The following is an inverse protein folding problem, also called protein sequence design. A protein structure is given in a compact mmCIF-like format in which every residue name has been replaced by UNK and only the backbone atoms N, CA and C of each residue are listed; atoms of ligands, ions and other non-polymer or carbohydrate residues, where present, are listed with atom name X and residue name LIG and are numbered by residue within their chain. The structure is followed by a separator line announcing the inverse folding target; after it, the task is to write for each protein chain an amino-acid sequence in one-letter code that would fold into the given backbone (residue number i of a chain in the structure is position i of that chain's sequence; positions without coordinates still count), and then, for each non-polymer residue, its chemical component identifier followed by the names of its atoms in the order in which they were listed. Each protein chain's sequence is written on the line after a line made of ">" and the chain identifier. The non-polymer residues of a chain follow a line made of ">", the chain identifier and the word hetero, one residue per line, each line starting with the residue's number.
data_IF_245501064945
#
_entry.id   IF_245501064945
#
_cell.length_a   1.000
_cell.length_b   1.000
_cell.length_c   1.000
_cell.angle_alpha   90.00
_cell.angle_beta   90.00
_cell.angle_gamma   90.00
#
_symmetry.space_group_name_H-M   'P 1'
#
loop_
_entity.id
_entity.type
_entity.pdbx_description
1 polymer ?
#
# COMPACT_ATOMS: atom_id res chain seq x y z
N UNK A 1 -34.50 -7.76 -57.88
CA UNK A 1 -33.33 -8.77 -57.85
C UNK A 1 -32.38 -7.24 -56.74
N UNK A 2 -32.18 -5.87 -57.03
CA UNK A 2 -31.04 -4.92 -56.23
C UNK A 2 -31.97 -4.79 -54.50
N UNK A 3 -33.18 -4.73 -54.41
CA UNK A 3 -33.86 -4.90 -53.15
C UNK A 3 -33.46 -6.10 -52.06
N UNK A 4 -33.00 -7.47 -52.65
CA UNK A 4 -33.19 -8.51 -51.70
C UNK A 4 -31.59 -8.05 -51.60
N UNK A 5 -30.93 -7.97 -52.41
CA UNK A 5 -29.44 -8.09 -52.07
C UNK A 5 -28.91 -6.86 -50.77
N UNK A 6 -29.61 -5.57 -50.76
CA UNK A 6 -29.69 -4.68 -49.76
C UNK A 6 -30.32 -5.15 -48.59
N UNK A 7 -31.22 -5.98 -48.65
CA UNK A 7 -31.92 -6.47 -47.04
C UNK A 7 -31.12 -7.45 -46.18
N UNK A 8 -29.87 -8.57 -47.47
CA UNK A 8 -29.07 -9.70 -47.02
C UNK A 8 -28.00 -8.82 -46.73
N UNK A 9 -27.44 -7.53 -47.38
CA UNK A 9 -26.17 -6.30 -47.10
C UNK A 9 -26.51 -6.01 -45.24
N UNK A 10 -27.69 -5.46 -45.15
CA UNK A 10 -27.94 -4.53 -43.75
C UNK A 10 -27.95 -5.90 -42.44
N UNK A 11 -28.77 -6.99 -43.09
CA UNK A 11 -28.54 -7.68 -41.67
C UNK A 11 -27.26 -8.28 -41.43
N UNK A 12 -26.32 -8.97 -42.41
CA UNK A 12 -24.87 -9.07 -42.25
C UNK A 12 -24.23 -8.35 -41.24
N UNK A 13 -24.45 -6.99 -41.60
CA UNK A 13 -23.48 -5.84 -41.09
C UNK A 13 -24.89 -5.70 -39.64
N UNK A 14 -25.84 -5.86 -39.62
CA UNK A 14 -26.23 -5.90 -37.74
C UNK A 14 -25.84 -7.14 -37.33
N UNK A 15 -25.92 -8.25 -37.89
CA UNK A 15 -25.17 -9.48 -37.14
C UNK A 15 -23.80 -9.16 -36.24
N UNK A 16 -22.88 -8.49 -37.79
CA UNK A 16 -21.28 -8.32 -37.18
C UNK A 16 -21.52 -7.33 -36.69
N UNK A 17 -22.66 -5.92 -36.44
CA UNK A 17 -22.68 -4.95 -35.63
C UNK A 17 -22.88 -5.97 -33.73
N UNK A 18 -24.19 -6.65 -34.43
CA UNK A 18 -24.07 -7.44 -33.00
C UNK A 18 -22.93 -8.16 -32.43
N UNK A 19 -22.22 -9.08 -33.14
CA UNK A 19 -21.16 -9.88 -32.52
C UNK A 19 -20.33 -8.65 -32.40
N UNK A 20 -19.59 -7.82 -32.82
CA UNK A 20 -18.96 -7.13 -32.48
C UNK A 20 -19.21 -6.13 -31.09
N UNK A 21 -20.92 -6.19 -30.66
CA UNK A 21 -21.10 -5.73 -29.86
C UNK A 21 -21.29 -6.75 -28.06
N UNK A 22 -21.65 -8.03 -28.56
CA UNK A 22 -21.68 -9.21 -28.26
C UNK A 22 -20.13 -9.43 -27.48
N UNK A 23 -19.22 -9.09 -28.66
CA UNK A 23 -17.38 -9.47 -28.16
C UNK A 23 -16.82 -8.41 -27.47
N UNK A 24 -17.51 -7.04 -27.02
CA UNK A 24 -17.53 -6.15 -26.07
C UNK A 24 -18.39 -6.44 -24.83
N UNK A 25 -18.43 -7.36 -24.77
CA UNK A 25 -18.89 -7.93 -23.23
C UNK A 25 -17.64 -7.78 -22.45
N UNK A 26 -16.98 -6.80 -21.42
CA UNK A 26 -16.67 -6.79 -20.56
C UNK A 26 -16.22 -7.53 -19.62
N UNK A 27 -15.95 -8.23 -19.23
CA UNK A 27 -15.85 -9.95 -17.96
C UNK A 27 -16.81 -8.76 -16.79
N UNK A 28 -17.63 -9.66 -16.87
CA UNK A 28 -18.30 -8.85 -15.39
C UNK A 28 -17.58 -9.00 -13.93
N UNK A 29 -17.14 -9.83 -14.12
CA UNK A 29 -15.97 -10.61 -12.77
C UNK A 29 -15.05 -10.96 -13.36
N UNK A 30 -13.84 -10.83 -12.65
CA UNK A 30 -12.39 -11.85 -12.58
C UNK A 30 -12.20 -12.59 -11.19
N UNK A 31 -12.03 -13.93 -11.81
CA UNK A 31 -11.86 -14.29 -10.58
C UNK A 31 -9.76 -15.14 -10.39
N UNK A 32 -9.11 -15.18 -9.32
CA UNK A 32 -7.86 -15.18 -9.36
C UNK A 32 -7.70 -16.14 -7.68
N UNK A 33 -8.27 -17.71 -7.75
CA UNK A 33 -7.92 -18.47 -6.66
C UNK A 33 -6.64 -18.40 -6.61
N UNK A 34 -6.06 -19.16 -5.03
CA UNK A 34 -7.36 -18.57 -4.24
C UNK A 34 -8.21 -17.53 -3.27
N UNK A 35 -7.68 -16.20 -4.37
CA UNK A 35 -7.63 -15.21 -2.90
C UNK A 35 -8.89 -14.62 -3.41
N UNK A 36 -9.79 -15.11 -4.54
CA UNK A 36 -11.32 -14.77 -4.39
C UNK A 36 -11.58 -14.43 -6.11
N UNK A 37 -12.65 -13.72 -6.33
CA UNK A 37 -13.53 -12.82 -7.26
C UNK A 37 -13.53 -11.59 -7.10
N UNK A 38 -13.56 -10.64 -8.20
CA UNK A 38 -13.33 -9.18 -8.29
C UNK A 38 -14.09 -8.28 -9.39
N UNK A 39 -15.29 -7.87 -9.11
CA UNK A 39 -15.95 -7.51 -9.54
C UNK A 39 -16.33 -5.70 -9.72
N UNK A 40 -16.78 -4.82 -10.03
CA UNK A 40 -17.14 -3.70 -10.08
C UNK A 40 -18.58 -3.25 -9.85
N UNK A 41 -19.55 -4.05 -9.55
CA UNK A 41 -20.97 -4.28 -8.76
C UNK A 41 -20.84 -4.06 -7.78
N UNK A 42 -20.14 -3.75 -6.66
CA UNK A 42 -20.38 -4.00 -5.28
C UNK A 42 -19.54 -3.17 -4.70
N UNK A 43 -18.58 -2.25 -5.17
CA UNK A 43 -18.00 -1.14 -4.91
C UNK A 43 -17.49 -0.28 -5.37
N UNK A 44 -16.96 1.24 -5.33
CA UNK A 44 -17.53 2.47 -5.41
C UNK A 44 -16.04 2.03 -6.08
N UNK A 45 -15.62 2.15 -6.58
CA UNK A 45 -14.47 2.56 -7.68
C UNK A 45 -14.26 3.42 -8.61
N UNK A 46 -13.69 4.36 -8.51
CA UNK A 46 -13.27 5.45 -8.92
C UNK A 46 -12.92 5.19 -10.96
N UNK A 47 -12.51 3.88 -10.72
CA UNK A 47 -12.49 3.15 -12.21
C UNK A 47 -13.00 2.16 -12.32
N UNK A 48 -13.18 1.91 -13.60
CA UNK A 48 -14.31 0.77 -14.06
C UNK A 48 -13.05 -0.35 -14.45
N UNK A 49 -11.97 -0.41 -14.69
CA UNK A 49 -11.39 -1.37 -14.98
C UNK A 49 -11.18 -3.18 -14.36
N UNK A 50 -11.20 -3.79 -14.69
CA UNK A 50 -10.85 -5.01 -13.70
C UNK A 50 -9.50 -4.90 -13.30
N UNK A 51 -9.35 -5.39 -12.32
CA UNK A 51 -8.31 -6.17 -11.95
C UNK A 51 -7.39 -7.43 -12.72
N UNK A 52 -6.13 -7.28 -13.29
CA UNK A 52 -5.61 -8.71 -13.57
C UNK A 52 -5.63 -9.81 -12.35
N UNK A 53 -5.46 -11.00 -12.75
CA UNK A 53 -5.03 -12.08 -11.68
C UNK A 53 -3.55 -12.03 -10.89
N UNK A 54 -3.37 -12.94 -10.15
CA UNK A 54 -2.38 -12.95 -9.41
C UNK A 54 -1.34 -13.08 -10.07
N UNK A 55 -1.42 -14.44 -11.35
CA UNK A 55 -0.81 -15.20 -12.15
C UNK A 55 -0.08 -14.33 -13.29
N UNK A 56 -1.36 -13.51 -13.43
CA UNK A 56 -0.51 -12.15 -14.92
C UNK A 56 -0.04 -11.20 -14.00
N UNK A 57 0.21 -10.99 -13.12
CA UNK A 57 0.86 -10.42 -12.44
C UNK A 57 2.16 -10.46 -11.90
N UNK A 58 2.51 -12.20 -11.78
CA UNK A 58 3.08 -12.66 -11.64
C UNK A 58 3.28 -12.63 -10.14
N UNK A 59 3.00 -12.62 -9.43
CA UNK A 59 2.83 -12.35 -8.29
C UNK A 59 4.04 -13.18 -7.25
N UNK A 60 5.01 -12.91 -6.37
CA UNK A 60 5.97 -13.50 -5.48
C UNK A 60 5.46 -12.95 -4.51
N UNK A 61 6.31 -13.83 -3.27
CA UNK A 61 6.88 -13.65 -2.43
C UNK A 61 7.97 -14.50 -1.50
N UNK A 62 8.67 -13.17 -0.97
CA UNK A 62 10.21 -13.33 -1.04
C UNK A 62 10.49 -13.28 0.47
N UNK A 63 10.36 -14.37 1.47
CA UNK A 63 10.76 -14.38 2.77
C UNK A 63 12.48 -14.28 2.61
N UNK A 64 12.82 -13.23 3.48
CA UNK A 64 14.08 -13.44 4.55
C UNK A 64 14.23 -13.94 6.00
N UNK A 65 15.18 -13.74 6.51
CA UNK A 65 15.28 -13.83 8.12
C UNK A 65 16.98 -13.48 8.45
N UNK A 66 17.19 -12.94 9.38
CA UNK A 66 18.27 -12.46 10.13
C UNK A 66 19.60 -13.51 9.85
N UNK A 67 19.07 -14.76 9.73
CA UNK A 67 19.91 -15.86 9.77
C UNK A 67 21.33 -15.77 8.18
N UNK A 68 20.25 -15.52 7.19
CA UNK A 68 20.99 -15.35 5.94
C UNK A 68 20.37 -13.63 5.30
N UNK A 69 20.14 -12.94 5.41
CA UNK A 69 19.36 -11.66 5.08
C UNK A 69 19.50 -11.20 3.66
N UNK A 70 20.29 -11.80 2.85
CA UNK A 70 20.55 -11.39 1.24
C UNK A 70 19.57 -12.75 0.75
N UNK A 71 19.27 -13.92 1.34
CA UNK A 71 18.96 -14.99 0.59
C UNK A 71 17.52 -14.92 0.41
N UNK A 72 17.11 -14.54 -0.72
CA UNK A 72 15.32 -14.82 -0.88
C UNK A 72 15.26 -16.20 -0.91
N UNK A 73 13.91 -16.32 -0.19
CA UNK A 73 13.50 -18.14 0.54
C UNK A 73 12.01 -17.92 -0.33
N UNK A 74 11.39 -18.57 -1.74
CA UNK A 74 10.05 -18.23 -1.78
C UNK A 74 9.30 -19.07 -0.46
N UNK A 75 7.85 -18.45 -0.36
CA UNK A 75 6.92 -18.89 0.16
C UNK A 75 5.71 -18.73 -0.55
N UNK A 76 4.69 -19.60 -0.10
CA UNK A 76 3.63 -18.96 -0.54
C UNK A 76 2.48 -20.15 0.11
N UNK A 77 1.36 -19.79 0.12
CA UNK A 77 0.16 -20.79 0.50
C UNK A 77 0.27 -22.39 0.25
N UNK A 78 0.35 -22.34 -0.61
CA UNK A 78 1.05 -23.83 -0.76
C UNK A 78 2.26 -24.42 -0.49
N UNK A 79 3.72 -23.89 0.18
CA UNK A 79 4.76 -23.57 0.36
C UNK A 79 4.93 -22.94 1.23
N UNK A 80 4.89 -23.36 2.69
CA UNK A 80 5.79 -22.61 3.92
C UNK A 80 6.89 -23.29 3.93
N UNK A 81 8.21 -22.87 3.34
CA UNK A 81 9.52 -23.22 4.02
C UNK A 81 10.00 -23.42 5.32
N UNK A 82 10.60 -24.27 5.45
CA UNK A 82 11.42 -24.67 6.73
C UNK A 82 12.25 -23.52 7.56
N UNK A 83 11.98 -22.59 6.74
CA UNK A 83 13.08 -20.98 7.22
C UNK A 83 12.09 -20.05 7.60
N UNK A 84 10.63 -20.36 7.99
CA UNK A 84 9.68 -19.06 8.07
C UNK A 84 9.49 -19.95 9.41
N UNK A 85 9.81 -19.27 10.84
CA UNK A 85 9.60 -19.43 11.95
C UNK A 85 8.50 -18.54 12.47
N UNK A 86 6.78 -19.51 12.73
CA UNK A 86 5.85 -18.85 13.39
C UNK A 86 5.95 -18.49 14.71
N UNK A 87 7.17 -18.64 15.24
CA UNK A 87 6.85 -17.99 16.54
C UNK A 87 7.72 -16.92 16.80
N UNK A 88 7.95 -15.84 15.62
CA UNK A 88 8.02 -14.81 15.42
C UNK A 88 7.45 -13.61 14.38
N UNK A 89 7.54 -12.31 14.81
CA UNK A 89 6.48 -11.68 14.24
C UNK A 89 6.84 -11.35 12.50
N UNK A 90 6.06 -11.09 11.90
CA UNK A 90 6.04 -11.06 10.28
C UNK A 90 5.91 -9.68 10.24
N UNK A 91 7.02 -9.12 9.04
CA UNK A 91 6.81 -7.71 8.15
C UNK A 91 6.27 -8.15 6.98
N UNK A 92 5.51 -6.87 6.15
CA UNK A 92 5.28 -7.14 4.77
C UNK A 92 5.69 -6.22 4.68
N UNK A 93 6.26 -5.73 3.48
CA UNK A 93 7.09 -4.87 2.51
C UNK A 93 6.13 -5.18 1.39
N UNK A 94 5.61 -3.65 1.00
CA UNK A 94 5.18 -3.77 -0.18
C UNK A 94 5.21 -2.14 -1.69
N UNK A 95 5.84 -2.63 -2.10
CA UNK A 95 6.06 -1.75 -3.09
C UNK A 95 5.10 -0.76 -4.08
N UNK A 96 5.27 0.21 -4.93
CA UNK A 96 4.26 0.99 -5.74
C UNK A 96 3.90 0.66 -6.98
N UNK A 97 3.76 1.94 -7.54
CA UNK A 97 4.20 1.30 -9.16
C UNK A 97 5.30 2.04 -9.40
N UNK A 98 5.74 1.24 -10.55
CA UNK A 98 6.89 1.44 -11.34
C UNK A 98 8.24 0.75 -10.21
N UNK A 99 7.64 0.16 -8.51
CA UNK A 99 8.60 -0.55 -7.98
C UNK A 99 8.79 -1.58 -8.61
N UNK A 100 10.42 -2.56 -8.28
CA UNK A 100 11.00 -3.28 -8.93
C UNK A 100 11.70 -4.25 -7.60
N UNK A 101 11.10 -5.69 -7.81
CA UNK A 101 12.22 -6.44 -6.62
C UNK A 101 12.85 -7.51 -7.54
N UNK A 102 14.21 -7.58 -7.29
CA UNK A 102 14.88 -6.92 -6.14
C UNK A 102 15.27 -5.41 -6.22
N UNK A 103 15.21 -5.06 -7.57
CA UNK A 103 15.70 -3.98 -7.90
C UNK A 103 15.68 -2.54 -7.12
N UNK A 104 14.52 -2.38 -6.40
CA UNK A 104 14.33 -1.68 -5.74
C UNK A 104 15.00 -1.06 -4.47
N UNK A 105 16.27 -0.13 -4.38
CA UNK A 105 17.13 -0.32 -3.30
C UNK A 105 15.99 -0.10 -1.76
N UNK A 106 15.57 0.25 -2.00
CA UNK A 106 14.56 1.13 -0.96
C UNK A 106 13.83 -0.23 -0.08
N UNK A 107 13.03 -0.94 -0.78
CA UNK A 107 12.90 -2.09 -0.14
C UNK A 107 13.95 -3.66 0.45
N UNK A 108 14.78 -3.19 0.19
CA UNK A 108 16.10 -4.16 0.87
C UNK A 108 16.56 -3.28 2.15
N UNK A 109 16.68 -1.99 1.65
CA UNK A 109 17.22 -1.29 2.67
C UNK A 109 16.44 -1.63 3.71
N UNK A 110 14.41 -1.54 3.78
CA UNK A 110 14.05 -1.74 4.86
C UNK A 110 13.93 -2.94 5.42
N UNK A 111 13.79 -3.74 4.29
CA UNK A 111 14.02 -4.95 4.99
C UNK A 111 15.59 -5.55 5.77
N UNK A 112 16.65 -4.49 5.47
CA UNK A 112 17.86 -4.91 6.10
C UNK A 112 17.91 -4.12 7.99
N UNK A 113 17.00 -2.82 7.15
CA UNK A 113 16.65 -2.65 8.92
C UNK A 113 15.33 -2.79 9.66
N UNK A 114 15.12 -3.62 9.27
CA UNK A 114 14.23 -4.47 9.65
C UNK A 114 14.61 -5.63 10.81
N UNK A 115 15.59 -6.48 10.06
CA UNK A 115 15.87 -7.75 10.61
C UNK A 115 17.24 -7.24 11.76
N UNK A 116 18.13 -6.06 11.17
CA UNK A 116 18.51 -5.69 12.29
C UNK A 116 18.05 -4.81 13.65
N UNK A 117 17.07 -4.46 13.50
CA UNK A 117 16.31 -4.40 14.48
C UNK A 117 15.44 -5.34 15.78
N UNK A 118 14.92 -6.34 14.88
CA UNK A 118 14.44 -7.18 15.67
C UNK A 118 14.48 -8.80 14.52
N UNK A 119 14.19 -10.25 15.52
CA UNK A 119 13.91 -11.08 15.06
C UNK A 119 12.68 -11.14 14.46
N UNK A 120 12.43 -11.30 12.97
CA UNK A 120 11.35 -11.22 12.50
C UNK A 120 11.51 -12.07 11.09
N UNK A 121 10.33 -12.59 10.33
CA UNK A 121 10.30 -13.21 9.26
C UNK A 121 9.46 -11.78 8.51
N UNK A 122 10.10 -11.37 7.39
CA UNK A 122 10.26 -10.37 6.75
C UNK A 122 9.98 -10.92 5.56
N UNK A 123 8.76 -10.21 4.71
CA UNK A 123 8.54 -10.64 3.51
C UNK A 123 8.49 -9.86 2.75
N UNK A 124 9.14 -9.65 1.37
CA UNK A 124 9.13 -9.09 0.36
C UNK A 124 8.06 -8.85 -0.30
N UNK A 125 6.77 -8.67 -0.66
CA UNK A 125 5.63 -8.90 -1.76
C UNK A 125 5.96 -8.31 -3.14
N UNK A 126 6.46 -8.89 -4.41
CA UNK A 126 6.89 -8.65 -5.55
C UNK A 126 5.56 -8.93 -6.19
N UNK A 127 5.07 -7.92 -7.21
CA UNK A 127 4.40 -7.67 -7.98
C UNK A 127 4.68 -6.70 -8.82
N UNK A 128 5.86 -6.91 -9.23
CA UNK A 128 6.83 -6.06 -10.46
C UNK A 128 5.85 -5.62 -11.63
N UNK A 129 5.81 -6.98 -12.14
CA UNK A 129 4.54 -6.83 -13.60
C UNK A 129 3.31 -6.04 -13.83
N UNK A 130 2.24 -6.45 -12.40
CA UNK A 130 1.73 -5.82 -12.11
C UNK A 130 1.78 -4.60 -11.95
N UNK A 131 2.56 -3.67 -11.65
CA UNK A 131 2.97 -2.89 -10.52
C UNK A 131 3.45 -1.98 -12.11
N UNK A 132 3.90 -2.10 -13.51
CA UNK A 132 4.89 -1.73 -14.49
C UNK A 132 3.94 -1.07 -15.37
N UNK A 133 2.48 -1.13 -15.28
CA UNK A 133 1.68 -0.75 -16.61
C UNK A 133 1.99 0.87 -16.43
N UNK A 134 1.61 1.20 -17.54
CA UNK A 134 2.33 2.87 -17.89
C UNK A 134 0.60 3.68 -18.27
N UNK A 135 -0.28 2.58 -18.08
CA UNK A 135 -1.55 2.88 -17.49
C UNK A 135 -1.96 2.73 -16.18
N UNK A 136 -1.75 3.94 -15.23
CA UNK A 136 -1.83 3.93 -14.34
C UNK A 136 -2.93 3.07 -13.31
N UNK A 137 -4.05 3.14 -14.12
CA UNK A 137 -5.35 2.85 -13.35
C UNK A 137 -5.67 1.30 -13.24
N UNK A 138 -4.82 0.46 -14.66
CA UNK A 138 -4.89 -1.01 -14.42
C UNK A 138 -4.04 -1.67 -13.44
N UNK A 139 -2.70 -0.67 -12.72
CA UNK A 139 -2.09 -0.44 -11.87
C UNK A 139 -2.52 -0.75 -10.68
N UNK A 140 -3.77 0.48 -10.63
CA UNK A 140 -4.22 0.75 -8.98
C UNK A 140 -5.07 -0.61 -9.00
N UNK A 141 -6.22 -0.74 -10.04
CA UNK A 141 -7.29 -1.44 -9.66
C UNK A 141 -6.50 -3.03 -9.06
N UNK A 142 -5.37 -3.60 -9.75
CA UNK A 142 -4.61 -4.80 -9.87
C UNK A 142 -4.20 -4.67 -8.14
N UNK A 143 -3.93 -3.79 -7.47
CA UNK A 143 -3.61 -3.89 -6.30
C UNK A 143 -4.62 -4.28 -5.22
N UNK A 144 -6.07 -4.63 -5.55
CA UNK A 144 -6.96 -5.51 -4.97
C UNK A 144 -7.10 -6.84 -4.92
N UNK A 145 -6.04 -7.35 -5.60
CA UNK A 145 -5.77 -8.76 -6.52
C UNK A 145 -4.58 -9.05 -5.53
N UNK A 146 -3.29 -8.06 -5.40
CA UNK A 146 -2.10 -8.30 -4.57
C UNK A 146 -2.86 -8.18 -3.20
N UNK A 147 -3.21 -7.34 -2.68
CA UNK A 147 -4.43 -6.98 -0.97
C UNK A 147 -4.53 -8.59 -0.88
N UNK A 148 -5.56 -8.74 -1.82
CA UNK A 148 -6.42 -10.29 -1.38
C UNK A 148 -5.74 -11.57 -1.24
N UNK A 149 -4.84 -11.44 -2.30
CA UNK A 149 -3.64 -12.74 -2.02
C UNK A 149 -2.69 -12.24 -1.16
N UNK A 150 -2.67 -11.38 -0.51
CA UNK A 150 -1.42 -11.16 0.22
C UNK A 150 -2.38 -11.72 2.10
N UNK A 151 -3.65 -11.54 2.25
CA UNK A 151 -4.65 -11.28 3.17
C UNK A 151 -4.57 -13.07 3.07
N UNK A 152 -4.93 -13.67 2.18
CA UNK A 152 -5.06 -15.22 1.90
C UNK A 152 -3.71 -16.00 2.84
N UNK A 153 -2.30 -15.56 2.13
CA UNK A 153 -1.23 -16.22 2.93
C UNK A 153 -1.64 -15.43 3.94
N UNK A 154 -1.49 -14.88 4.82
CA UNK A 154 -1.61 -14.28 6.21
C UNK A 154 -2.85 -14.88 7.14
N UNK A 155 -3.63 -15.45 6.31
CA UNK A 155 -4.36 -16.71 7.11
C UNK A 155 -4.11 -17.86 7.00
N UNK A 156 -3.29 -18.52 6.05
CA UNK A 156 -2.24 -19.23 6.05
C UNK A 156 -1.50 -19.66 7.04
N UNK A 157 -0.91 -18.55 7.18
CA UNK A 157 0.41 -18.40 8.11
C UNK A 157 -0.08 -18.61 9.79
N UNK A 158 -1.33 -17.73 9.82
CA UNK A 158 -2.35 -17.90 11.17
C UNK A 158 -2.38 -19.37 11.20
N UNK A 159 -3.01 -20.20 10.01
CA UNK A 159 -3.38 -21.89 10.21
C UNK A 159 -2.09 -22.40 10.32
N UNK A 160 -0.65 -22.35 10.47
CA UNK A 160 0.37 -22.30 10.56
C UNK A 160 1.40 -22.23 11.75
N UNK A 161 0.57 -21.21 12.48
CA UNK A 161 1.09 -21.25 14.19
C UNK A 161 1.24 -20.08 14.69
N UNK A 162 1.07 -19.06 13.63
CA UNK A 162 0.69 -17.30 13.48
C UNK A 162 -0.25 -17.11 14.40
N UNK A 163 -0.53 -16.00 15.17
CA UNK A 163 -2.10 -15.25 15.17
C UNK A 163 -1.92 -14.05 14.53
N UNK A 164 -2.81 -13.28 13.98
CA UNK A 164 -3.22 -12.48 13.68
C UNK A 164 -2.71 -11.00 13.63
N UNK A 165 -1.94 -10.96 15.33
CA UNK A 165 -1.06 -10.02 16.15
C UNK A 165 0.41 -9.99 15.61
N UNK A 166 0.28 -10.78 14.83
CA UNK A 166 1.99 -11.18 14.64
C UNK A 166 2.40 -10.39 13.24
N UNK A 167 1.44 -10.09 12.45
CA UNK A 167 1.59 -9.38 11.52
C UNK A 167 1.16 -7.66 11.65
N UNK A 168 2.85 -7.06 10.73
CA UNK A 168 2.41 -5.48 10.45
C UNK A 168 2.62 -5.51 8.53
N UNK A 169 2.23 -4.94 7.79
CA UNK A 169 2.18 -4.45 6.70
C UNK A 169 2.40 -2.80 6.33
N UNK A 170 3.54 -2.85 5.83
CA UNK A 170 4.50 -1.89 5.00
C UNK A 170 4.33 -1.48 3.68
N UNK A 171 3.83 -0.14 3.55
CA UNK A 171 3.42 0.00 1.65
C UNK A 171 3.90 1.10 1.39
N UNK A 172 4.45 1.40 0.25
CA UNK A 172 4.74 2.60 0.15
C UNK A 172 3.91 2.78 -1.41
N UNK A 173 2.97 4.18 -1.72
CA UNK A 173 2.38 4.37 -2.46
C UNK A 173 1.02 3.24 -3.06
N UNK A 174 0.81 3.21 -4.40
CA UNK A 174 0.33 2.09 -4.53
C UNK A 174 -0.03 0.69 -3.21
N UNK A 175 1.49 0.53 -3.04
CA UNK A 175 1.72 -0.67 -2.04
C UNK A 175 1.08 -0.54 -0.17
N UNK A 176 0.63 0.95 -0.27
CA UNK A 176 -0.05 1.02 1.37
C UNK A 176 -1.33 0.95 0.93
N UNK A 177 -1.73 1.27 -0.58
CA UNK A 177 -2.84 1.15 -0.92
C UNK A 177 -3.36 -0.83 -0.66
N UNK A 178 -2.55 -1.05 -1.41
CA UNK A 178 -2.68 -2.65 -1.22
C UNK A 178 -2.54 -3.16 -0.08
N UNK A 179 -1.92 -2.63 1.22
CA UNK A 179 -1.84 -3.62 2.52
C UNK A 179 -3.12 -3.01 3.07
N UNK A 180 -3.69 -2.09 2.68
CA UNK A 180 -5.19 -1.59 3.25
C UNK A 180 -5.88 -3.01 2.63
N UNK A 181 -6.18 -3.12 1.44
CA UNK A 181 -6.80 -4.65 1.13
C UNK A 181 -5.92 -5.61 1.67
N UNK A 182 -5.08 -5.82 2.20
CA UNK A 182 -4.42 -7.47 3.12
C UNK A 182 -5.42 -7.08 4.26
N UNK A 183 -5.61 -5.65 5.02
CA UNK A 183 -6.04 -5.31 6.13
C UNK A 183 -7.29 -5.84 6.06
N UNK A 184 -8.04 -5.66 4.68
CA UNK A 184 -9.62 -5.74 4.46
C UNK A 184 -9.68 -7.34 4.62
N UNK A 185 -8.99 -7.66 3.50
CA UNK A 185 -9.22 -9.53 3.66
C UNK A 185 -8.75 -10.37 4.75
N UNK A 186 -8.09 -9.74 5.41
CA UNK A 186 -7.85 -10.38 7.09
C UNK A 186 -9.00 -9.53 7.97
N UNK A 187 -10.23 -9.13 7.64
CA UNK A 187 -11.46 -8.25 8.43
C UNK A 187 -10.76 -7.60 9.46
N UNK A 188 -9.65 -6.82 9.19
CA UNK A 188 -9.25 -5.59 10.13
C UNK A 188 -8.41 -6.71 11.30
N UNK A 189 -8.19 -7.96 10.99
CA UNK A 189 -7.82 -8.29 12.64
C UNK A 189 -6.09 -8.54 13.04
N UNK A 190 -5.34 -8.06 11.69
CA UNK A 190 -3.78 -7.61 11.63
C UNK A 190 -3.72 -7.03 12.62
N UNK A 191 -2.43 -6.65 13.24
CA UNK A 191 -2.17 -6.17 14.03
C UNK A 191 -1.63 -4.36 13.74
N UNK A 192 -1.03 -4.52 12.79
CA UNK A 192 -0.55 -3.36 12.12
C UNK A 192 -0.56 -3.14 10.53
N UNK A 193 -1.11 -1.83 10.40
CA UNK A 193 -0.94 -0.99 8.63
C UNK A 193 -0.01 0.17 8.95
N UNK A 194 0.76 0.30 7.99
CA UNK A 194 1.59 1.52 8.05
C UNK A 194 1.37 1.88 6.37
N UNK A 195 0.87 3.10 5.82
CA UNK A 195 0.83 3.71 5.00
C UNK A 195 2.07 4.48 4.45
N UNK A 196 2.93 4.26 3.85
CA UNK A 196 3.75 5.35 3.49
C UNK A 196 3.64 6.09 2.63
N UNK A 197 3.33 7.08 2.44
CA UNK A 197 2.98 8.20 1.36
C UNK A 197 1.65 7.59 0.37
N UNK A 198 0.65 6.75 0.83
CA UNK A 198 -0.82 6.10 0.45
C UNK A 198 -0.92 7.18 -1.10
N UNK A 199 -1.26 6.44 -2.00
CA UNK A 199 -1.44 6.93 -3.55
C UNK A 199 -2.78 7.49 -3.39
N UNK A 200 -2.64 8.74 -3.84
CA UNK A 200 -4.02 9.58 -4.04
C UNK A 200 -4.95 9.11 -5.14
N UNK A 201 -4.26 9.31 -6.54
CA UNK A 201 -4.49 8.94 -7.70
C UNK A 201 -5.82 7.90 -7.69
N UNK A 202 -6.94 7.67 -7.96
CA UNK A 202 -8.08 6.76 -8.02
C UNK A 202 -8.59 6.43 -6.44
N UNK A 203 -8.02 7.05 -5.73
CA UNK A 203 -8.63 6.65 -4.46
C UNK A 203 -8.96 7.76 -3.19
N UNK A 204 -8.43 8.83 -3.52
CA UNK A 204 -8.77 10.30 -2.42
C UNK A 204 -10.37 10.60 -2.60
N UNK A 205 -11.05 9.81 -3.34
CA UNK A 205 -12.99 9.88 -3.04
C UNK A 205 -13.21 8.43 -3.14
N UNK A 206 -12.53 7.58 -2.59
CA UNK A 206 -13.24 6.32 -2.51
C UNK A 206 -13.56 5.84 -1.03
N UNK A 207 -14.68 5.28 -0.85
CA UNK A 207 -14.94 4.65 0.01
C UNK A 207 -14.29 3.95 0.36
N UNK A 208 -13.84 4.15 2.48
CA UNK A 208 -13.09 3.07 2.91
C UNK A 208 -12.91 1.57 2.61
N UNK A 209 -13.86 1.26 1.93
CA UNK A 209 -13.69 -0.37 1.10
C UNK A 209 -12.60 -0.26 0.10
N UNK A 210 -12.44 0.91 -0.44
CA UNK A 210 -11.91 0.75 -1.75
C UNK A 210 -10.28 1.81 -1.83
N UNK A 211 -10.15 2.22 -0.75
CA UNK A 211 -8.80 2.32 0.02
C UNK A 211 -8.61 1.72 1.12
N UNK A 212 -6.82 2.17 1.61
CA UNK A 212 -6.37 2.08 2.77
C UNK A 212 -7.30 2.95 3.80
N UNK A 213 -7.61 2.22 5.25
CA UNK A 213 -8.69 3.26 5.99
C UNK A 213 -7.97 1.97 7.92
N UNK A 214 -8.52 3.22 8.74
CA UNK A 214 -8.23 2.85 9.94
C UNK A 214 -9.08 1.69 10.42
N UNK A 215 -9.98 1.00 9.54
CA UNK A 215 -10.52 -0.34 9.82
C UNK A 215 -10.15 -1.73 9.19
N UNK A 216 -8.85 -1.33 8.54
CA UNK A 216 -8.14 -2.33 7.83
C UNK A 216 -6.96 -3.13 9.01
N UNK A 217 -6.71 -2.45 10.24
CA UNK A 217 -6.12 -3.46 11.32
C UNK A 217 -6.56 -2.76 12.06
N UNK A 218 -5.45 -3.20 13.58
CA UNK A 218 -6.16 -2.83 15.27
C UNK A 218 -5.18 -1.83 14.94
N UNK A 219 -4.23 -1.54 14.22
CA UNK A 219 -3.68 0.09 14.44
C UNK A 219 -3.02 0.58 12.87
N UNK A 220 -3.44 1.38 12.40
CA UNK A 220 -3.36 2.10 10.80
C UNK A 220 -2.87 2.76 11.15
N UNK A 221 -1.29 3.35 10.50
CA UNK A 221 -0.50 4.70 10.41
C UNK A 221 -0.02 4.86 9.44
N UNK A 222 -0.36 6.10 8.72
CA UNK A 222 -0.10 6.96 7.52
C UNK A 222 1.30 8.12 7.60
N UNK A 223 2.29 7.74 6.56
CA UNK A 223 3.52 8.82 6.74
C UNK A 223 2.72 10.25 5.04
N UNK A 224 2.35 11.44 5.59
CA UNK A 224 1.80 12.03 4.38
C UNK A 224 3.10 12.54 3.79
N UNK A 225 3.50 13.12 2.85
CA UNK A 225 4.83 13.70 2.29
C UNK A 225 5.00 14.51 0.83
N UNK A 226 3.60 13.71 0.01
CA UNK A 226 3.19 14.37 -0.90
C UNK A 226 1.81 14.52 -1.39
N UNK A 227 0.47 14.58 -0.19
CA UNK A 227 -0.26 14.83 -0.57
C UNK A 227 -1.00 16.06 -0.09
N UNK A 228 0.25 17.06 0.01
CA UNK A 228 -0.16 18.81 -0.01
C UNK A 228 1.07 19.63 -0.24
N UNK A 229 1.22 19.44 -1.53
CA UNK A 229 2.39 20.42 -1.87
C UNK A 229 2.21 21.33 -3.04
N UNK A 230 2.57 22.09 -3.06
CA UNK A 230 2.49 23.60 -3.89
C UNK A 230 2.45 22.57 -5.64
N UNK A 231 3.23 21.81 -5.87
CA UNK A 231 3.34 21.10 -7.31
C UNK A 231 2.06 20.02 -7.38
N UNK A 232 2.66 18.83 -7.96
CA UNK A 232 2.24 17.32 -8.10
C UNK A 232 1.70 16.52 -6.96
N UNK A 233 0.62 16.31 -6.38
CA UNK A 233 0.25 15.16 -5.16
C UNK A 233 -0.01 13.70 -5.42
N UNK A 234 0.96 12.95 -5.54
CA UNK A 234 0.64 11.79 -5.83
C UNK A 234 0.12 10.56 -5.18
N UNK A 235 0.19 11.32 -3.39
CA UNK A 235 0.11 10.99 -2.06
C UNK A 235 -1.61 11.75 -1.34
N UNK A 236 -1.86 10.60 -0.74
CA UNK A 236 -3.60 11.10 -0.08
C UNK A 236 -3.32 12.34 0.21
N UNK A 237 -4.20 13.34 0.05
CA UNK A 237 -4.15 14.69 0.76
C UNK A 237 -4.45 14.37 2.33
N UNK A 238 -5.76 13.60 2.74
CA UNK A 238 -6.84 13.78 3.93
C UNK A 238 -6.28 12.54 4.87
N UNK A 239 -6.31 12.45 6.11
CA UNK A 239 -6.95 11.45 7.19
C UNK A 239 -7.00 10.67 7.15
N UNK A 240 -6.23 8.66 6.74
CA UNK A 240 -7.22 7.98 6.38
C UNK A 240 -6.97 6.62 7.52
N UNK A 241 -5.98 7.06 8.75
CA UNK A 241 -5.61 6.00 9.52
C UNK A 241 -6.27 6.00 10.91
N UNK A 242 -5.51 5.40 11.71
CA UNK A 242 -5.95 5.76 13.24
C UNK A 242 -4.82 6.59 13.57
N UNK A 243 -3.53 6.94 13.04
CA UNK A 243 -2.89 7.90 13.15
C UNK A 243 -2.32 8.39 11.96
N UNK A 244 -2.56 10.01 11.54
CA UNK A 244 -1.66 10.11 10.03
C UNK A 244 -0.87 11.35 10.58
N UNK A 245 0.28 11.14 9.84
CA UNK A 245 1.78 12.25 10.44
C UNK A 245 1.15 12.86 9.26
N UNK A 246 1.74 14.30 9.07
CA UNK A 246 1.98 15.04 8.33
C UNK A 246 3.40 15.93 8.23
N UNK A 247 4.79 15.19 8.34
CA UNK A 247 5.63 15.98 8.26
C UNK A 247 5.98 17.15 7.16
N UNK A 248 6.61 18.50 7.72
CA UNK A 248 6.67 19.29 6.58
C UNK A 248 5.31 20.03 5.95
N UNK A 249 4.19 19.52 6.92
CA UNK A 249 2.85 19.93 6.42
C UNK A 249 2.44 18.47 5.31
N UNK A 250 2.62 17.73 4.54
CA UNK A 250 2.99 16.84 4.00
C UNK A 250 2.53 17.41 2.48
N UNK A 251 3.33 17.67 2.45
CA UNK A 251 3.90 18.31 1.00
C UNK A 251 5.09 18.48 0.95
N UNK A 252 5.57 19.56 0.48
CA UNK A 252 7.51 19.59 0.09
C UNK A 252 8.20 19.73 0.98
N UNK A 253 9.01 18.56 0.87
CA UNK A 253 10.10 18.03 1.85
C UNK A 253 11.17 18.36 1.69
N UNK A 254 11.49 18.92 2.94
CA UNK A 254 13.19 19.97 3.08
C UNK A 254 14.06 19.23 2.29
N UNK A 255 14.22 17.51 2.37
CA UNK A 255 14.74 16.63 1.48
C UNK A 255 15.26 16.74 -0.08
N UNK A 256 14.39 17.35 -0.34
CA UNK A 256 13.82 16.67 -2.19
C UNK A 256 13.97 18.34 -2.75
N UNK A 257 13.76 17.65 -4.13
CA UNK A 257 13.23 19.17 -4.92
C UNK A 257 12.73 18.87 -6.14
N UNK A 258 11.99 17.67 -6.16
CA UNK A 258 10.61 17.47 -6.90
C UNK A 258 9.64 16.32 -6.09
N UNK A 259 8.90 16.12 -6.83
CA UNK A 259 7.31 15.40 -6.13
C UNK A 259 7.49 14.11 -6.30
N UNK A 260 8.81 13.49 -6.84
CA UNK A 260 9.19 11.88 -6.79
C UNK A 260 9.80 11.63 -5.83
N UNK A 261 10.49 12.79 -5.57
CA UNK A 261 11.36 12.75 -4.02
C UNK A 261 10.73 13.05 -3.30
N UNK A 262 9.88 13.78 -3.03
CA UNK A 262 8.52 14.10 -2.50
C UNK A 262 7.99 12.58 -1.46
N UNK A 263 7.15 12.28 -2.79
CA UNK A 263 6.38 10.74 -2.40
C UNK A 263 7.79 9.55 -2.09
N UNK A 264 8.69 9.62 -2.73
CA UNK A 264 9.85 8.54 -2.57
C UNK A 264 10.22 9.03 -0.19
N UNK A 265 10.31 9.97 -0.01
CA UNK A 265 11.02 10.00 0.93
C UNK A 265 10.40 9.18 2.58
N UNK A 266 9.40 9.30 2.22
CA UNK A 266 8.38 8.48 3.38
C UNK A 266 8.90 7.43 3.65
N UNK A 267 9.46 6.50 2.87
CA UNK A 267 10.67 5.05 3.27
C UNK A 267 11.61 5.71 3.88
N UNK A 268 12.18 6.52 3.56
CA UNK A 268 13.40 6.96 4.30
C UNK A 268 12.96 7.48 6.02
N UNK A 269 12.37 8.01 5.82
CA UNK A 269 11.68 8.18 7.42
C UNK A 269 11.17 7.34 8.50
N UNK A 270 10.52 6.83 7.32
CA UNK A 270 10.16 4.79 8.29
C UNK A 270 11.55 4.47 8.66
N UNK A 271 12.56 4.09 7.43
CA UNK A 271 13.49 3.46 7.87
C UNK A 271 14.56 3.89 8.50
N UNK A 272 14.69 5.53 8.35
CA UNK A 272 15.47 6.09 9.81
C UNK A 272 14.81 5.93 11.11
N UNK A 273 13.31 6.04 11.22
CA UNK A 273 12.76 5.18 12.56
C UNK A 273 13.31 4.61 13.46
N UNK A 274 13.30 2.98 12.20
CA UNK A 274 14.22 1.86 13.02
C UNK A 274 15.49 1.89 13.27
N UNK A 275 16.21 2.42 12.51
CA UNK A 275 17.93 2.06 12.91
C UNK A 275 18.10 3.03 14.10
N UNK A 276 17.08 3.69 14.59
CA UNK A 276 17.30 4.74 16.13
C UNK A 276 17.97 5.69 15.65
N UNK A 277 18.06 6.26 14.53
CA UNK A 277 18.66 7.43 14.42
C UNK A 277 17.91 8.88 14.38
N UNK A 278 16.71 8.52 14.85
CA UNK A 278 15.74 9.65 14.60
C UNK A 278 14.47 9.39 15.19
N UNK A 279 14.05 10.45 16.35
CA UNK A 279 12.95 10.53 17.10
C UNK A 279 12.14 11.33 16.43
N UNK A 280 11.05 11.19 15.50
CA UNK A 280 10.22 11.95 14.69
C UNK A 280 8.87 12.11 15.52
N UNK A 281 9.24 13.00 16.82
CA UNK A 281 8.40 13.09 18.06
C UNK A 281 7.02 14.39 17.39
N UNK A 282 6.08 13.95 17.14
CA UNK A 282 4.82 14.81 16.80
C UNK A 282 3.96 14.78 17.22
N UNK A 283 2.81 16.06 16.97
CA UNK A 283 2.17 16.74 18.11
C UNK A 283 0.61 16.78 17.24
N UNK A 284 -0.29 16.62 17.83
CA UNK A 284 -1.73 16.63 18.05
C UNK A 284 -2.09 18.35 17.16
N UNK A 285 -2.68 17.90 15.92
CA UNK A 285 -2.96 19.80 15.57
C UNK A 285 -4.30 19.93 14.60
N UNK A 286 -5.09 20.26 14.80
CA UNK A 286 -6.43 20.75 14.23
C UNK A 286 -6.97 20.90 12.49
N UNK A 287 -5.87 21.84 12.06
CA UNK A 287 -5.41 22.02 10.72
C UNK A 287 -3.80 22.64 10.39
N UNK A 288 -3.84 22.56 9.41
CA UNK A 288 -2.61 23.18 8.71
C UNK A 288 -1.99 24.20 9.18
N UNK A 289 -3.21 25.02 8.98
CA UNK A 289 -2.96 26.44 9.64
C UNK A 289 -2.29 26.68 10.95
N UNK A 290 -3.29 26.07 12.14
CA UNK A 290 -2.76 25.87 13.70
C UNK A 290 -1.18 25.81 13.63
N UNK A 291 -0.86 24.52 12.62
CA UNK A 291 0.87 24.03 12.29
C UNK A 291 1.98 25.03 12.19
N UNK A 292 1.17 26.24 11.26
CA UNK A 292 1.80 26.80 10.72
C UNK A 292 2.75 28.21 11.29
N UNK A 293 1.14 28.57 12.66
CA UNK A 293 1.23 29.31 13.46
C UNK A 293 2.50 28.68 15.15
N UNK A 294 2.59 27.75 14.86
CA UNK A 294 3.41 27.02 15.60
C UNK A 294 2.82 26.89 16.94
N UNK A 295 1.18 26.67 17.10
CA UNK A 295 0.90 26.57 17.90
C UNK A 295 0.65 25.28 18.42
N UNK A 296 1.30 24.21 17.46
CA UNK A 296 1.47 22.66 17.92
C UNK A 296 2.06 21.90 18.19
N UNK A 297 3.54 22.84 18.60
CA UNK A 297 5.22 22.64 19.15
C UNK A 297 5.28 21.79 20.26
N UNK A 298 3.95 21.15 21.12
CA UNK A 298 4.40 20.76 22.10
C UNK A 298 2.72 19.69 22.45
N UNK A 299 3.23 18.58 23.25
CA UNK A 299 1.57 18.30 23.42
C UNK A 299 1.75 17.87 25.17
N UNK A 300 0.29 18.03 25.73
CA UNK A 300 -0.14 18.16 26.86
C UNK A 300 -0.84 16.76 26.95
N UNK A 301 -0.34 15.48 26.46
CA UNK A 301 -0.86 14.23 26.31
C UNK A 301 -1.57 13.86 24.77
N UNK A 302 -1.66 12.85 24.57
CA UNK A 302 -1.69 12.11 23.62
C UNK A 302 -0.67 12.55 21.98
N UNK A 303 0.53 12.56 22.56
CA UNK A 303 2.02 12.84 21.97
C UNK A 303 1.99 11.63 20.99
N UNK A 304 2.28 12.10 20.00
CA UNK A 304 2.38 10.81 18.97
C UNK A 304 3.91 10.75 18.43
N UNK A 305 4.48 9.57 17.46
CA UNK A 305 6.11 9.22 17.09
C UNK A 305 6.11 9.10 15.84
N UNK A 306 6.29 9.29 14.63
CA UNK A 306 5.78 9.05 13.45
C UNK A 306 7.02 7.72 12.93
N UNK A 307 6.68 6.99 12.33
CA UNK A 307 7.67 6.05 11.84
C UNK A 307 7.18 4.95 12.90
N UNK A 308 7.94 3.54 13.02
CA UNK A 308 8.41 2.44 13.26
C UNK A 308 7.64 2.27 14.54
N UNK A 309 7.98 2.99 15.70
CA UNK A 309 6.97 2.89 17.30
C UNK A 309 5.97 3.69 17.47
N UNK A 310 5.31 4.00 16.15
CA UNK A 310 3.96 4.75 16.36
C UNK A 310 3.06 3.88 17.47
N UNK A 311 3.03 2.49 17.21
CA UNK A 311 2.25 2.04 18.10
C UNK A 311 2.52 1.84 19.55
N UNK A 312 3.62 2.29 19.99
CA UNK A 312 4.28 2.48 21.31
C UNK A 312 3.00 3.71 22.01
N UNK A 313 2.48 4.11 21.21
CA UNK A 313 1.83 5.52 21.60
C UNK A 313 0.52 5.73 22.01
N UNK A 314 -0.31 5.78 22.58
CA UNK A 314 -1.95 6.24 22.54
C UNK A 314 -2.71 7.22 21.48
N UNK A 315 -1.82 8.37 21.20
CA UNK A 315 -2.21 9.15 20.39
C UNK A 315 -2.55 8.80 18.80
N UNK A 316 -4.18 9.29 19.09
CA UNK A 316 -4.50 8.93 17.62
C UNK A 316 -5.69 10.21 16.97
N UNK A 317 -5.24 10.77 15.70
CA UNK A 317 -6.06 11.56 14.58
C UNK A 317 -4.69 12.17 14.18
N UNK A 318 -4.74 13.47 13.96
CA UNK A 318 -3.35 14.15 13.03
C UNK A 318 -2.58 14.80 13.30
N UNK A 319 -0.96 14.46 13.33
CA UNK A 319 0.41 14.87 13.96
C UNK A 319 0.80 15.46 12.88
N UNK A 320 1.46 16.76 13.24
CA UNK A 320 2.79 17.49 12.48
C UNK A 320 3.77 17.38 13.14
N UNK A 321 5.07 17.31 12.23
CA UNK A 321 5.43 17.60 12.75
C UNK A 321 7.24 18.15 11.52
N UNK A 322 7.91 18.97 12.11
CA UNK A 322 9.25 19.27 11.20
C UNK A 322 10.54 18.13 10.79
N UNK A 323 10.65 18.14 9.44
CA UNK A 323 12.06 17.24 9.72
C UNK A 323 12.81 18.44 8.99
N UNK A 324 14.50 18.06 8.78
CA UNK A 324 15.23 18.65 8.30
C UNK A 324 15.67 18.06 6.76
N UNK A 325 16.71 19.12 6.46
CA UNK A 325 17.13 18.28 4.89
C UNK A 325 18.45 17.37 4.90
N UNK A 326 19.14 17.37 5.90
CA UNK A 326 19.90 16.29 6.16
C UNK A 326 19.91 15.22 6.76
N UNK A 327 20.38 13.86 6.80
CA UNK A 327 19.88 13.01 7.62
C UNK A 327 20.66 12.47 8.63
N UNK A 328 19.90 12.53 10.08
CA UNK A 328 18.60 11.36 10.06
C UNK A 328 17.37 12.00 9.98
N UNK A 329 17.54 13.73 9.32
CA UNK A 329 15.89 14.04 9.33
C UNK A 329 15.08 14.82 10.39
N UNK A 330 15.75 14.91 11.41
CA UNK A 330 15.28 15.17 13.16
C UNK A 330 15.67 16.28 13.25
N UNK A 331 15.21 16.85 13.58
CA UNK A 331 15.83 18.24 14.54
C UNK A 331 16.09 18.07 16.16
#
# INVERSE_FOLDING_TARGET
>A
RRHIHRRVLLSMLFVAILALSLAYSQAAEICSPPCGCFNNDDEPWVDTDLPETWEAQELRYELYNRDDPERAIDIRWDNIPNEYDSTKPTRFIIHGWWGRTPLSHWTNNMRNALLENGDYNVIIVDWTEGASDVYYPQSAMNTRVIGACTGHLVDTLVNAGNTYGDFHCIGHSLGAQTCGFTGKSTNGRMARVTGMDPAGPAFEISDPRGRIDAGDAQFVDNIHTNGNSDGINLGLGHPVGHADFYPNKGGDQPPCDDFNCDHGIAHEYMRTSILNGCRFDSYPCNSDADADIGSCESCSGNCQRMGYYANTMPGRGTFFLRTVRNYPYCE
#
